data_IF_319400640989
#
_entry.id   IF_319400640989
#
_cell.length_a   1.000
_cell.length_b   1.000
_cell.length_c   1.000
_cell.angle_alpha   90.00
_cell.angle_beta   90.00
_cell.angle_gamma   90.00
#
_symmetry.space_group_name_H-M   'P 1'
#
loop_
_entity.id
_entity.type
_entity.pdbx_description
1 polymer ?
#
# COMPACT_ATOMS: atom_id res chain seq x y z
N UNK A 1 -8.13 7.69 -15.89
CA UNK A 1 -6.78 7.98 -14.97
C UNK A 1 -6.25 7.15 -14.32
N UNK A 2 -5.15 6.14 -14.38
CA UNK A 2 -4.73 5.04 -13.84
C UNK A 2 -3.65 5.00 -12.54
N UNK A 3 -4.10 4.56 -11.20
CA UNK A 3 -3.32 4.15 -10.34
C UNK A 3 -3.60 2.84 -10.02
N UNK A 4 -4.03 2.48 -8.48
CA UNK A 4 -4.25 1.54 -8.45
C UNK A 4 -4.42 1.15 -6.13
N UNK A 5 -4.22 0.21 -6.05
CA UNK A 5 -4.70 -0.36 -4.80
C UNK A 5 -3.55 0.45 -4.01
N UNK A 6 -2.67 1.10 -4.16
CA UNK A 6 -2.09 1.90 -3.05
C UNK A 6 -3.21 3.49 -2.61
N UNK A 7 -3.84 3.93 -4.25
CA UNK A 7 -4.78 4.86 -3.99
C UNK A 7 -6.00 4.66 -3.57
N UNK A 8 -6.17 3.43 -4.00
CA UNK A 8 -8.09 2.82 -3.65
C UNK A 8 -7.74 2.56 -1.62
N UNK A 9 -6.75 2.12 -0.70
CA UNK A 9 -6.35 1.67 -0.10
C UNK A 9 -6.45 3.14 0.92
N UNK A 10 -5.92 3.80 0.20
CA UNK A 10 -4.86 5.34 0.99
C UNK A 10 -6.44 6.49 1.07
N UNK A 11 -7.46 6.59 -0.18
CA UNK A 11 -8.57 7.52 0.27
C UNK A 11 -9.38 7.31 1.72
N UNK A 12 -10.20 5.98 1.77
CA UNK A 12 -10.62 5.67 2.73
C UNK A 12 -10.14 5.81 4.07
N UNK A 13 -8.91 5.57 3.89
CA UNK A 13 -7.77 5.72 5.58
C UNK A 13 -7.78 7.38 5.71
N UNK A 14 -7.55 8.57 4.72
CA UNK A 14 -7.35 9.56 4.56
C UNK A 14 -8.48 10.25 4.98
N UNK A 15 -10.11 9.93 4.38
CA UNK A 15 -11.35 10.54 4.74
C UNK A 15 -11.58 10.18 5.79
N UNK A 16 -11.25 9.00 7.04
CA UNK A 16 -11.87 8.92 7.89
C UNK A 16 -10.68 9.02 9.27
N UNK A 17 -9.71 9.12 8.60
CA UNK A 17 -8.66 9.71 9.78
C UNK A 17 -8.05 10.80 9.65
N UNK A 18 -8.38 11.56 8.63
CA UNK A 18 -7.61 13.05 8.01
C UNK A 18 -5.81 13.05 8.03
N UNK A 19 -5.39 11.65 7.16
CA UNK A 19 -4.24 11.30 7.11
C UNK A 19 -3.51 12.29 5.80
N UNK A 20 -2.52 12.45 5.89
CA UNK A 20 -1.34 13.51 4.42
C UNK A 20 -1.85 12.01 3.48
N UNK A 21 -2.03 12.35 2.58
CA UNK A 21 -2.28 11.69 1.37
C UNK A 21 -0.82 11.10 0.70
N UNK A 22 0.49 11.70 0.58
CA UNK A 22 1.46 11.08 0.39
C UNK A 22 2.27 10.15 1.52
N UNK A 23 1.44 10.47 2.50
CA UNK A 23 2.48 9.91 3.45
C UNK A 23 1.84 8.55 3.91
N UNK A 24 0.22 8.69 3.53
CA UNK A 24 -0.64 7.34 3.42
C UNK A 24 -0.26 6.23 2.11
N UNK A 25 0.19 7.04 1.31
CA UNK A 25 0.40 6.05 0.30
C UNK A 25 1.86 5.45 0.75
N UNK A 26 2.88 6.03 1.46
CA UNK A 26 4.00 5.37 1.29
C UNK A 26 4.11 4.76 2.69
N UNK A 27 3.06 4.52 3.55
CA UNK A 27 3.35 3.69 4.25
C UNK A 27 2.09 2.15 3.65
N UNK A 28 1.39 2.11 2.83
CA UNK A 28 0.89 1.22 1.78
C UNK A 28 1.46 0.41 1.11
N UNK A 29 2.74 1.13 0.19
CA UNK A 29 2.98 0.71 -0.70
C UNK A 29 4.23 -0.66 -0.95
N UNK A 30 4.67 -0.71 0.58
CA UNK A 30 5.28 -1.91 0.44
C UNK A 30 4.17 -3.30 0.33
N UNK A 31 3.24 -3.10 1.07
CA UNK A 31 2.36 -4.19 1.25
C UNK A 31 1.40 -4.60 -0.27
N UNK A 32 1.16 -3.11 -0.78
CA UNK A 32 0.48 -3.59 -2.40
C UNK A 32 1.74 -3.61 -3.14
N UNK A 33 2.96 -4.04 -3.46
CA UNK A 33 4.32 -4.12 -4.10
C UNK A 33 4.11 -5.68 -3.64
N UNK A 34 4.42 -6.22 -2.35
CA UNK A 34 4.34 -7.63 -2.61
C UNK A 34 3.25 -8.40 -3.03
N UNK A 35 1.91 -7.91 -2.54
CA UNK A 35 0.49 -8.51 -3.03
C UNK A 35 0.79 -8.65 -5.14
N UNK A 36 1.39 -7.52 -5.38
CA UNK A 36 1.19 -7.15 -6.56
C UNK A 36 2.17 -8.08 -7.38
N UNK A 37 2.82 -8.48 -6.36
CA UNK A 37 4.45 -8.90 -7.34
C UNK A 37 4.22 -9.71 -8.45
N UNK A 38 3.85 -10.97 -8.65
CA UNK A 38 2.98 -12.24 -9.62
C UNK A 38 3.36 -11.23 -10.74
N UNK A 39 2.17 -10.04 -10.82
CA UNK A 39 1.97 -9.22 -12.07
C UNK A 39 2.83 -8.42 -13.07
N UNK A 40 3.60 -8.13 -11.45
CA UNK A 40 4.73 -7.00 -11.77
C UNK A 40 6.12 -7.25 -12.03
N UNK A 41 6.45 -8.46 -11.48
CA UNK A 41 7.83 -8.81 -11.26
C UNK A 41 8.51 -8.21 -12.17
N UNK A 42 8.25 -8.99 -13.60
CA UNK A 42 9.52 -8.45 -14.42
C UNK A 42 9.28 -7.00 -14.83
N UNK A 43 8.14 -6.32 -14.74
CA UNK A 43 7.90 -4.77 -15.07
C UNK A 43 8.99 -3.56 -13.88
N UNK A 44 8.96 -4.06 -12.43
CA UNK A 44 9.32 -3.52 -11.51
C UNK A 44 11.11 -3.80 -11.88
N UNK A 45 11.32 -5.39 -12.10
CA UNK A 45 12.72 -5.74 -12.70
C UNK A 45 13.10 -4.66 -13.65
N UNK A 46 12.04 -4.42 -14.53
CA UNK A 46 13.11 -3.34 -15.42
C UNK A 46 13.24 -1.78 -15.19
N UNK A 47 12.24 -1.62 -14.35
CA UNK A 47 12.23 0.12 -13.27
C UNK A 47 13.64 -0.01 -12.49
N UNK A 48 13.56 -1.16 -11.85
CA UNK A 48 14.86 -0.93 -10.59
C UNK A 48 16.46 -1.43 -11.57
N UNK A 49 16.63 -1.83 -12.83
CA UNK A 49 17.43 -1.91 -13.40
C UNK A 49 17.85 -0.37 -13.93
N UNK A 50 16.81 0.24 -14.45
CA UNK A 50 16.74 2.25 -15.08
C UNK A 50 17.44 2.58 -13.58
N UNK A 51 16.66 2.26 -12.70
CA UNK A 51 17.06 3.17 -11.47
C UNK A 51 18.70 2.61 -11.19
N UNK A 52 19.33 2.06 -12.03
CA UNK A 52 20.07 1.92 -11.22
C UNK A 52 20.37 0.56 -9.57
N UNK A 53 19.19 0.01 -9.55
CA UNK A 53 18.90 -1.07 -8.45
C UNK A 53 18.83 -2.16 -8.74
N UNK A 54 20.50 -3.29 -7.98
CA UNK A 54 20.43 -4.18 -8.36
C UNK A 54 19.42 -5.37 -7.33
N UNK A 55 19.66 -6.52 -8.18
CA UNK A 55 18.85 -7.24 -7.23
C UNK A 55 17.07 -7.49 -7.94
N UNK A 56 16.88 -6.94 -8.89
CA UNK A 56 15.50 -7.01 -9.86
C UNK A 56 14.00 -6.38 -8.43
N UNK A 57 13.19 -7.29 -8.83
CA UNK A 57 12.30 -6.54 -7.40
C UNK A 57 12.25 -6.68 -6.52
N UNK A 58 13.26 -7.79 -5.91
CA UNK A 58 13.67 -7.70 -4.53
C UNK A 58 14.64 -6.74 -3.65
N UNK A 59 14.91 -5.88 -4.74
CA UNK A 59 16.10 -4.90 -5.22
C UNK A 59 15.67 -3.65 -4.63
N UNK A 60 14.79 -3.45 -5.27
CA UNK A 60 13.45 -2.46 -5.56
C UNK A 60 12.74 -2.09 -4.41
N UNK A 61 12.11 -3.87 -3.70
CA UNK A 61 11.28 -3.44 -2.75
C UNK A 61 12.54 -3.27 -1.38
N UNK A 62 13.44 -3.46 -1.35
CA UNK A 62 14.23 -2.76 -0.23
C UNK A 62 14.91 -1.77 -0.56
N UNK A 63 14.98 -1.16 -1.43
CA UNK A 63 15.51 0.47 -2.19
C UNK A 63 13.75 1.40 -1.16
N UNK A 64 13.04 0.51 -1.48
CA UNK A 64 11.62 1.28 -0.85
C UNK A 64 11.71 1.36 0.44
N UNK A 65 12.09 0.28 1.16
CA UNK A 65 11.70 0.47 2.56
C UNK A 65 12.64 0.97 2.89
N UNK A 66 14.34 1.12 2.51
CA UNK A 66 15.20 1.97 2.61
C UNK A 66 15.17 3.73 2.92
N UNK A 67 14.38 3.88 1.36
CA UNK A 67 14.52 5.14 1.38
C UNK A 67 12.73 5.93 2.48
N UNK A 68 11.53 4.45 2.79
CA UNK A 68 10.52 4.99 3.79
C UNK A 68 11.35 5.40 5.05
N UNK A 69 12.43 4.25 5.16
CA UNK A 69 13.10 4.80 6.77
C UNK A 69 14.05 6.12 6.45
N UNK A 70 14.88 6.77 5.65
CA UNK A 70 15.34 7.81 5.36
C UNK A 70 14.54 8.91 5.23
N UNK A 71 13.37 9.01 4.86
CA UNK A 71 11.78 10.48 5.13
C UNK A 71 11.50 10.04 6.30
N UNK A 72 11.79 8.94 7.32
CA UNK A 72 10.58 8.97 8.58
C UNK A 72 9.39 8.13 7.94
N UNK A 73 9.29 8.11 7.22
CA UNK A 73 7.52 7.09 6.69
C UNK A 73 7.51 5.96 8.14
N UNK A 74 6.38 6.22 8.37
CA UNK A 74 5.83 5.19 9.47
C UNK A 74 5.89 3.52 9.17
N UNK A 75 6.48 2.77 9.70
CA UNK A 75 6.70 1.24 8.58
C UNK A 75 4.72 1.00 8.68
N UNK A 76 3.86 1.02 9.46
CA UNK A 76 2.48 0.31 9.84
C UNK A 76 1.42 1.91 10.27
N UNK A 77 0.03 1.42 9.89
CA UNK A 77 -0.71 2.66 10.13
C UNK A 77 -0.20 2.85 12.03
N UNK A 78 -0.32 1.76 12.65
CA UNK A 78 -0.45 2.93 13.94
C UNK A 78 0.49 3.66 14.27
N UNK A 79 1.89 3.83 13.41
CA UNK A 79 2.83 5.15 13.98
C UNK A 79 2.58 6.18 13.05
N UNK A 80 1.54 6.05 12.12
CA UNK A 80 1.07 6.94 11.33
C UNK A 80 -0.43 8.25 12.04
N UNK A 81 -1.57 6.95 12.40
CA UNK A 81 -2.64 7.34 13.41
C UNK A 81 -2.57 7.52 14.52
N UNK A 82 -2.39 8.50 15.64
CA UNK A 82 -2.16 8.47 16.63
C UNK A 82 -3.39 7.53 17.30
N UNK A 83 -2.88 6.92 18.34
CA UNK A 83 -4.08 6.27 18.77
C UNK A 83 -5.48 5.11 18.02
N UNK A 84 -4.86 4.53 17.33
CA UNK A 84 -5.03 4.05 16.12
C UNK A 84 -6.30 2.90 16.90
N UNK A 85 -7.67 2.80 16.77
CA UNK A 85 -8.21 1.68 17.25
C UNK A 85 -8.85 1.41 15.89
N UNK A 86 -8.98 -0.02 15.27
CA UNK A 86 -10.10 -0.14 14.27
C UNK A 86 -10.44 -1.33 14.92
N UNK A 87 -12.03 -1.54 15.26
CA UNK A 87 -12.87 -2.56 15.03
C UNK A 87 -13.07 -3.19 13.74
N UNK A 88 -13.48 -4.42 13.86
CA UNK A 88 -13.99 -5.01 12.67
C UNK A 88 -15.02 -4.20 11.80
N UNK A 89 -15.72 -3.30 12.15
CA UNK A 89 -16.73 -2.27 11.18
C UNK A 89 -15.88 -1.67 10.57
N UNK A 90 -15.00 -0.93 11.07
CA UNK A 90 -14.25 -0.20 10.87
C UNK A 90 -13.45 -0.59 9.69
N UNK A 91 -12.68 -1.81 9.53
CA UNK A 91 -11.75 -2.63 8.88
C UNK A 91 -12.94 -3.01 7.66
N UNK A 92 -14.12 -3.49 7.32
CA UNK A 92 -14.92 -3.98 6.57
C UNK A 92 -15.19 -2.64 5.98
N UNK A 93 -15.28 -1.42 6.77
CA UNK A 93 -16.20 -0.12 5.58
C UNK A 93 -14.49 0.44 4.91
N UNK A 94 -13.84 0.33 5.18
CA UNK A 94 -12.69 0.49 4.40
C UNK A 94 -12.11 -0.31 3.31
N UNK A 95 -12.35 -1.15 4.15
CA UNK A 95 -12.50 -2.62 2.63
C UNK A 95 -13.07 -2.24 1.45
N UNK A 96 -14.81 -1.76 2.09
CA UNK A 96 -15.64 -1.92 0.83
C UNK A 96 -15.37 -0.01 -0.01
N UNK A 97 -15.26 0.44 0.67
CA UNK A 97 -14.49 2.08 0.39
C UNK A 97 -13.70 1.33 -0.86
N UNK A 98 -12.68 1.10 -0.76
CA UNK A 98 -11.36 0.73 -1.41
C UNK A 98 -11.79 -0.10 -2.30
N UNK A 99 -12.53 -0.82 -2.67
CA UNK A 99 -12.62 -2.08 -3.88
C UNK A 99 -13.70 -0.94 -4.77
N UNK A 100 -14.93 0.40 -4.44
CA UNK A 100 -15.23 0.67 -5.10
C UNK A 100 -14.62 1.98 -5.80
N UNK A 101 -13.71 1.94 -4.73
CA UNK A 101 -13.06 3.45 -5.17
C UNK A 101 -12.27 3.38 -6.88
N UNK A 102 -11.92 4.37 -7.59
CA UNK A 102 -11.86 4.95 -8.38
C UNK A 102 -10.46 4.30 -9.27
N UNK A 103 -9.57 4.26 -8.74
CA UNK A 103 -8.17 3.82 -8.37
C UNK A 103 -8.07 1.93 -8.52
N UNK A 104 -9.17 1.32 -7.83
CA UNK A 104 -9.15 0.45 -8.02
C UNK A 104 -9.02 -0.76 -8.90
N UNK A 105 -9.76 -0.40 -9.84
CA UNK A 105 -9.82 -1.20 -11.46
C UNK A 105 -8.81 -0.95 -12.08
N UNK A 106 -7.76 -0.11 -11.87
CA UNK A 106 -6.60 0.33 -12.03
C UNK A 106 -5.40 -0.60 -11.72
N UNK A 107 -5.49 -1.54 -10.43
CA UNK A 107 -4.43 -2.34 -9.97
C UNK A 107 -4.56 -3.72 -10.84
N UNK A 108 -2.92 -4.22 -10.85
CA UNK A 108 -2.64 -5.10 -11.89
C UNK A 108 -3.68 -6.47 -11.37
N UNK A 109 -3.53 -6.59 -10.13
CA UNK A 109 -3.92 -7.93 -9.22
C UNK A 109 -5.82 -7.20 -8.99
N UNK A 110 -6.84 -7.96 -9.19
CA UNK A 110 -8.23 -7.43 -8.67
C UNK A 110 -8.21 -7.27 -7.67
N UNK A 111 -8.33 -5.96 -7.14
CA UNK A 111 -8.61 -5.61 -5.52
C UNK A 111 -10.34 -6.01 -5.13
N UNK A 112 -10.21 -7.34 -4.36
CA UNK A 112 -11.40 -7.82 -4.00
C UNK A 112 -11.50 -7.06 -2.61
N UNK A 113 -12.30 -7.70 -1.93
CA UNK A 113 -13.25 -6.90 -0.40
C UNK A 113 -12.00 -7.58 0.50
N UNK A 114 -11.99 -9.09 0.66
CA UNK A 114 -11.02 -9.80 0.76
C UNK A 114 -9.53 -9.38 1.00
N UNK A 115 -8.98 -9.43 -0.24
CA UNK A 115 -7.82 -8.53 -0.44
C UNK A 115 -7.47 -7.46 0.05
N UNK A 116 -8.31 -6.46 0.14
CA UNK A 116 -8.32 -4.83 0.59
C UNK A 116 -8.19 -5.03 2.19
N UNK A 117 -9.28 -6.11 2.32
CA UNK A 117 -9.16 -6.00 3.72
C UNK A 117 -7.75 -7.19 4.68
N UNK A 118 -7.32 -7.99 3.72
CA UNK A 118 -5.88 -8.34 4.37
C UNK A 118 -4.63 -7.57 4.10
N UNK A 119 -4.61 -6.71 3.13
CA UNK A 119 -3.76 -4.92 2.90
C UNK A 119 -3.80 -4.60 4.04
N UNK A 120 -5.08 -3.94 4.49
CA UNK A 120 -5.31 -3.40 5.29
C UNK A 120 -4.63 -3.85 7.04
N UNK A 121 -5.15 -4.86 6.88
CA UNK A 121 -4.15 -5.82 8.06
C UNK A 121 -2.67 -6.03 8.03
N UNK A 122 -2.52 -5.70 6.77
CA UNK A 122 -1.01 -6.18 6.92
C UNK A 122 -0.58 -4.46 7.15
N UNK A 123 -1.11 -3.70 6.69
CA UNK A 123 -0.61 -2.20 6.73
C UNK A 123 -0.93 -1.87 8.38
N UNK A 124 -1.76 -2.93 9.40
CA UNK A 124 -2.18 -2.26 9.88
C UNK A 124 -0.98 -3.19 11.46
N UNK A 125 -0.53 -4.50 10.87
CA UNK A 125 0.42 -5.06 11.99
C UNK A 125 2.09 -4.42 11.31
N UNK A 126 2.01 -4.50 10.49
CA UNK A 126 3.32 -4.26 10.06
C UNK A 126 4.21 -5.06 8.95
N UNK A 127 3.20 -6.19 8.20
CA UNK A 127 3.77 -7.37 8.31
C UNK A 127 3.71 -7.66 6.36
N UNK A 128 4.80 -7.39 5.75
CA UNK A 128 4.68 -7.37 4.27
C UNK A 128 4.73 -8.46 3.93
#
# INVERSE_FOLDING_TARGET
KGLGAIHSLSHPVGALYDTHHGMTNAVFMPYVLAFNRDSIEERIGRLAAYCGIKGGFDGFAKAIIKLRKELKVPHALPGLIKGLDMDKKRKMLIADMAVVDPTAGGNPVKLTKKAALTLLENAIAGTV
#
